data_IF_274913190477
#
_entry.id   IF_274913190477
#
_cell.length_a   1.000
_cell.length_b   1.000
_cell.length_c   1.000
_cell.angle_alpha   90.00
_cell.angle_beta   90.00
_cell.angle_gamma   90.00
#
_symmetry.space_group_name_H-M   'P 1'
#
loop_
_entity.id
_entity.type
_entity.pdbx_description
1 polymer ?
#
# COMPACT_ATOMS: atom_id res chain seq x y z
N UNK A 1 -16.68 -55.03 54.76
CA UNK A 1 -15.64 -55.92 56.04
C UNK A 1 -14.16 -56.22 55.10
N UNK A 2 -13.16 -55.06 54.99
CA UNK A 2 -12.66 -55.17 55.92
C UNK A 2 -11.16 -55.26 55.48
N UNK A 3 -10.02 -54.52 55.27
CA UNK A 3 -8.71 -54.99 55.87
C UNK A 3 -7.78 -56.28 55.14
N UNK A 4 -6.57 -55.66 55.10
CA UNK A 4 -5.39 -54.60 55.20
C UNK A 4 -4.27 -54.89 54.54
N UNK A 5 -3.01 -54.03 53.96
CA UNK A 5 -1.63 -53.54 54.62
C UNK A 5 -1.00 -54.92 53.72
N UNK A 6 0.05 -54.31 53.31
CA UNK A 6 1.40 -54.64 53.65
C UNK A 6 2.40 -54.54 52.55
N UNK A 7 3.32 -53.59 51.87
CA UNK A 7 4.61 -53.12 52.48
C UNK A 7 5.81 -53.72 51.98
N UNK A 8 6.81 -52.81 51.76
CA UNK A 8 8.28 -52.80 51.37
C UNK A 8 8.77 -54.38 50.52
N UNK A 9 10.02 -53.63 49.89
CA UNK A 9 11.28 -53.64 49.52
C UNK A 9 12.04 -53.06 49.16
N UNK A 10 12.84 -52.33 49.31
CA UNK A 10 13.72 -51.55 48.58
C UNK A 10 14.67 -51.84 47.76
N UNK A 11 15.47 -51.58 47.00
CA UNK A 11 16.85 -51.88 46.56
C UNK A 11 17.40 -51.00 45.51
N UNK A 12 18.44 -50.50 44.89
CA UNK A 12 19.59 -49.52 45.84
C UNK A 12 19.91 -48.41 44.85
N UNK A 13 20.53 -47.39 45.27
CA UNK A 13 21.22 -46.75 43.88
C UNK A 13 22.50 -46.90 44.55
N UNK A 14 23.22 -46.71 43.34
CA UNK A 14 24.78 -46.07 42.97
C UNK A 14 25.51 -46.22 42.02
N UNK A 15 25.99 -45.18 41.06
CA UNK A 15 27.46 -44.62 41.72
C UNK A 15 27.22 -43.33 41.21
N UNK A 16 27.34 -42.16 41.89
CA UNK A 16 28.65 -41.08 41.73
C UNK A 16 29.14 -40.71 40.63
N UNK A 17 28.88 -39.24 40.03
CA UNK A 17 29.57 -38.19 40.45
C UNK A 17 31.17 -38.14 39.56
N UNK A 18 31.02 -37.42 38.67
CA UNK A 18 31.77 -36.29 38.61
C UNK A 18 31.92 -34.89 37.93
N UNK A 19 31.84 -34.22 38.63
CA UNK A 19 31.85 -32.36 38.64
C UNK A 19 32.58 -32.09 37.04
N UNK A 20 32.34 -31.15 35.93
CA UNK A 20 32.27 -29.99 35.96
C UNK A 20 31.51 -28.95 34.91
N UNK A 21 31.49 -27.89 35.48
CA UNK A 21 30.92 -26.36 34.66
C UNK A 21 32.02 -26.25 33.64
N UNK A 22 31.07 -26.11 32.36
CA UNK A 22 31.33 -24.85 31.17
C UNK A 22 30.19 -24.44 30.58
N UNK A 23 29.80 -23.48 31.57
CA UNK A 23 28.99 -22.41 30.99
C UNK A 23 29.26 -22.06 29.16
N UNK A 24 28.79 -22.48 27.89
CA UNK A 24 28.59 -21.79 27.13
C UNK A 24 27.65 -21.21 26.91
N UNK A 25 27.24 -20.14 26.28
CA UNK A 25 26.45 -19.02 26.07
C UNK A 25 25.03 -19.59 25.05
N UNK A 26 24.13 -19.45 25.77
CA UNK A 26 23.02 -19.55 24.58
C UNK A 26 22.82 -18.33 23.35
N UNK A 27 23.37 -18.70 22.36
CA UNK A 27 23.52 -17.63 20.85
C UNK A 27 21.53 -16.86 21.18
N UNK A 28 21.70 -15.63 21.27
CA UNK A 28 20.34 -15.22 20.69
C UNK A 28 19.35 -14.87 19.65
N UNK A 29 19.41 -15.98 18.58
CA UNK A 29 19.25 -16.13 17.25
C UNK A 29 18.52 -17.24 17.33
N UNK A 30 17.83 -17.80 17.80
CA UNK A 30 16.53 -18.47 16.99
C UNK A 30 15.21 -17.93 17.24
N UNK A 31 14.56 -17.24 17.04
CA UNK A 31 13.00 -17.03 17.35
C UNK A 31 12.16 -17.60 16.47
N UNK A 32 11.87 -18.80 17.44
CA UNK A 32 10.60 -19.28 17.63
C UNK A 32 9.31 -18.88 16.19
N UNK A 33 9.47 -19.47 15.01
CA UNK A 33 8.40 -19.51 13.86
C UNK A 33 7.26 -20.60 14.33
N UNK A 34 6.41 -20.00 15.78
CA UNK A 34 5.10 -20.77 16.19
C UNK A 34 4.29 -19.72 15.97
N UNK A 35 4.02 -19.07 15.34
CA UNK A 35 2.40 -17.97 15.15
C UNK A 35 1.76 -18.79 14.62
N UNK A 36 0.93 -19.65 15.41
CA UNK A 36 -0.35 -20.07 15.49
C UNK A 36 -1.83 -18.99 14.51
N UNK A 37 -1.65 -18.86 13.55
CA UNK A 37 -2.64 -17.95 12.77
C UNK A 37 -2.84 -18.20 11.12
N UNK A 38 -2.31 -19.33 10.64
CA UNK A 38 -1.96 -19.75 9.38
C UNK A 38 -3.55 -20.59 8.77
N UNK A 39 -4.76 -19.84 9.11
CA UNK A 39 -6.08 -20.04 8.28
C UNK A 39 -5.85 -19.09 6.74
N UNK A 40 -5.49 -20.37 6.01
CA UNK A 40 -5.62 -19.49 4.81
C UNK A 40 -6.51 -20.07 3.93
N UNK A 41 -8.24 -21.15 4.66
CA UNK A 41 -8.87 -21.75 4.43
C UNK A 41 -8.67 -23.03 3.71
N UNK A 42 -9.96 -23.77 3.60
CA UNK A 42 -10.06 -25.42 3.22
C UNK A 42 -9.82 -25.47 1.88
N UNK A 43 -9.25 -26.09 1.56
CA UNK A 43 -8.82 -26.77 -0.20
C UNK A 43 -10.37 -27.44 -0.95
N UNK A 44 -11.33 -26.32 -2.09
CA UNK A 44 -12.07 -27.09 -2.83
C UNK A 44 -12.31 -28.45 -3.02
N UNK A 45 -11.50 -28.64 -3.27
CA UNK A 45 -11.21 -30.54 -3.91
C UNK A 45 -10.98 -31.39 -2.92
N UNK A 46 -10.40 -31.09 -1.78
CA UNK A 46 -10.53 -32.42 -1.14
C UNK A 46 -10.41 -32.22 0.68
N UNK A 47 -10.94 -30.72 0.87
CA UNK A 47 -11.42 -30.30 1.86
C UNK A 47 -10.50 -30.16 3.20
N UNK A 48 -8.75 -30.20 2.90
CA UNK A 48 -7.84 -29.72 3.62
C UNK A 48 -7.50 -28.75 3.84
N UNK A 49 -6.45 -28.13 4.72
CA UNK A 49 -6.08 -26.88 5.23
C UNK A 49 -5.24 -26.98 3.99
N UNK A 50 -5.11 -24.99 3.59
CA UNK A 50 -4.52 -24.70 2.40
C UNK A 50 -3.40 -24.03 3.24
N UNK A 51 -2.17 -24.12 2.90
CA UNK A 51 -0.67 -23.30 3.40
C UNK A 51 0.21 -22.97 2.26
N UNK A 52 0.42 -21.68 2.81
CA UNK A 52 1.38 -20.57 1.87
C UNK A 52 2.63 -21.14 1.23
N UNK A 53 2.65 -21.55 -0.05
CA UNK A 53 4.52 -22.15 -0.21
C UNK A 53 4.46 -21.33 -1.18
N UNK A 54 6.22 -20.75 -1.20
CA UNK A 54 6.70 -20.03 -2.60
C UNK A 54 7.14 -20.90 -3.36
N UNK A 55 7.01 -20.80 -4.52
CA UNK A 55 7.76 -20.88 -5.77
C UNK A 55 8.61 -20.19 -6.53
N UNK A 56 8.87 -20.49 -8.05
CA UNK A 56 9.73 -19.71 -8.59
C UNK A 56 9.34 -18.72 -9.11
N UNK A 57 7.62 -18.54 -9.12
CA UNK A 57 6.83 -17.24 -10.08
C UNK A 57 6.26 -16.77 -8.59
N UNK A 58 6.60 -17.29 -7.28
CA UNK A 58 5.70 -16.09 -6.49
C UNK A 58 5.18 -17.37 -5.32
N UNK A 59 4.43 -16.37 -3.91
CA UNK A 59 3.69 -17.31 -2.99
C UNK A 59 2.33 -17.75 -3.65
N UNK A 60 2.20 -19.31 -3.49
CA UNK A 60 0.54 -19.71 -3.26
C UNK A 60 0.47 -20.44 -2.39
N UNK A 61 -1.27 -20.34 -2.72
CA UNK A 61 -1.61 -21.27 -1.34
C UNK A 61 -1.68 -22.48 -2.07
N UNK A 62 -1.28 -23.75 -1.59
CA UNK A 62 -1.59 -25.06 -1.98
C UNK A 62 -1.93 -26.26 -0.75
N UNK A 63 -2.72 -27.24 -1.20
CA UNK A 63 -3.01 -27.72 -0.11
C UNK A 63 -2.14 -28.56 0.29
N UNK A 64 -2.13 -28.96 2.14
CA UNK A 64 -1.32 -29.45 2.62
C UNK A 64 -1.43 -30.84 2.37
N UNK A 65 -2.54 -31.66 1.52
CA UNK A 65 -2.69 -32.98 1.72
C UNK A 65 -1.68 -33.74 -0.55
N UNK A 66 -0.56 -32.27 -0.55
CA UNK A 66 -0.11 -32.60 -1.58
C UNK A 66 1.27 -34.11 -0.86
N UNK A 67 1.35 -34.82 -2.13
CA UNK A 67 0.96 -34.52 -3.30
C UNK A 67 -0.17 -35.20 -3.69
N UNK A 68 -1.02 -35.92 -2.63
CA UNK A 68 -1.99 -36.51 -3.29
C UNK A 68 -3.24 -35.84 -3.55
N UNK A 69 -3.31 -34.61 -3.17
CA UNK A 69 -4.03 -33.04 -3.68
C UNK A 69 -3.12 -31.98 -4.30
N UNK A 70 -3.36 -31.80 -5.18
CA UNK A 70 -2.41 -30.85 -6.44
C UNK A 70 -2.68 -29.83 -6.44
N UNK A 71 -4.21 -29.39 -5.54
CA UNK A 71 -4.55 -27.96 -5.43
C UNK A 71 -3.77 -27.19 -5.36
N UNK A 72 -3.77 -26.06 -6.23
CA UNK A 72 -2.53 -24.63 -6.04
C UNK A 72 -3.46 -23.48 -6.35
N UNK A 73 -3.61 -22.45 -5.36
CA UNK A 73 -3.97 -20.94 -6.45
C UNK A 73 -3.38 -20.15 -5.95
N UNK A 74 -3.26 -18.58 -6.63
CA UNK A 74 -2.86 -17.56 -6.53
C UNK A 74 -2.88 -17.22 -4.93
N UNK A 75 -1.51 -16.95 -4.52
CA UNK A 75 -2.01 -16.22 -2.91
C UNK A 75 -2.09 -14.38 -2.99
N UNK A 76 -3.72 -14.05 -3.11
CA UNK A 76 -4.29 -12.72 -3.40
C UNK A 76 -4.22 -12.35 -1.93
N UNK A 77 -2.58 -11.24 -1.70
CA UNK A 77 -3.14 -10.45 0.26
C UNK A 77 -3.75 -9.78 -0.38
N UNK A 78 -5.23 -9.70 0.86
CA UNK A 78 -6.22 -8.57 1.34
C UNK A 78 -5.30 -7.54 1.70
N UNK A 79 -5.33 -6.63 1.32
CA UNK A 79 -5.19 -5.26 1.23
C UNK A 79 -5.86 -4.97 2.72
N UNK A 80 -5.28 -4.61 4.12
CA UNK A 80 -5.98 -4.20 4.84
C UNK A 80 -5.46 -2.47 4.60
N UNK A 81 -6.62 -1.91 5.09
CA UNK A 81 -6.71 -0.30 4.81
C UNK A 81 -7.53 -0.15 5.76
N UNK A 82 -6.20 0.70 6.52
CA UNK A 82 -6.99 0.82 8.21
C UNK A 82 -7.18 2.25 8.07
N UNK A 83 -8.28 2.37 8.70
CA UNK A 83 -9.08 3.93 9.23
C UNK A 83 -7.83 4.49 9.92
N UNK A 84 -7.57 5.26 10.13
CA UNK A 84 -6.63 6.81 10.43
C UNK A 84 -7.20 7.30 11.68
N UNK A 85 -8.22 8.48 10.64
CA UNK A 85 -9.01 9.36 11.24
C UNK A 85 -10.28 9.52 10.62
N UNK A 86 -11.21 9.91 11.42
CA UNK A 86 -12.95 11.01 10.35
C UNK A 86 -12.26 12.05 10.55
N UNK A 87 -12.91 12.29 9.20
CA UNK A 87 -13.15 13.98 8.68
C UNK A 87 -14.42 14.12 9.22
N UNK A 88 -14.86 14.50 10.48
CA UNK A 88 -15.74 15.60 10.94
C UNK A 88 -16.61 16.86 10.05
N UNK A 89 -17.39 16.73 9.34
CA UNK A 89 -17.68 17.74 8.65
C UNK A 89 -17.87 17.49 6.95
N UNK A 90 -17.01 16.92 6.65
CA UNK A 90 -17.00 16.59 5.47
C UNK A 90 -17.90 15.21 5.15
N UNK A 91 -18.92 15.87 4.37
CA UNK A 91 -19.67 14.17 3.98
C UNK A 91 -19.33 14.05 2.54
N UNK A 92 -19.38 12.52 2.10
CA UNK A 92 -19.29 12.05 0.59
C UNK A 92 -20.57 12.44 0.30
N UNK A 93 -20.58 12.97 -1.16
CA UNK A 93 -21.25 13.33 -1.83
C UNK A 93 -22.09 11.91 -2.37
N UNK A 94 -21.97 11.15 -2.60
CA UNK A 94 -22.58 9.90 -3.27
C UNK A 94 -23.86 9.57 -2.07
N UNK A 95 -23.10 9.33 -0.80
CA UNK A 95 -23.85 8.48 0.22
C UNK A 95 -24.38 9.43 1.75
N UNK A 96 -23.39 10.40 1.68
CA UNK A 96 -23.73 11.81 2.88
C UNK A 96 -23.19 10.90 4.06
N UNK A 97 -22.56 10.20 4.16
CA UNK A 97 -21.87 9.29 5.17
C UNK A 97 -20.50 10.72 5.22
N UNK A 98 -19.63 10.70 6.71
CA UNK A 98 -18.71 11.05 6.82
C UNK A 98 -17.46 10.22 6.49
N UNK A 99 -16.55 11.22 5.75
CA UNK A 99 -15.21 11.18 5.02
C UNK A 99 -14.26 10.22 6.11
N UNK A 100 -13.32 9.81 5.66
CA UNK A 100 -12.62 9.29 6.74
C UNK A 100 -10.85 9.28 6.10
N UNK A 101 -9.81 9.54 6.75
CA UNK A 101 -8.25 9.66 6.19
C UNK A 101 -8.08 7.95 6.58
N UNK A 102 -7.86 7.29 5.62
CA UNK A 102 -7.39 5.73 5.31
C UNK A 102 -6.06 5.46 4.97
N UNK A 103 -5.59 4.70 5.98
CA UNK A 103 -3.51 4.15 5.10
C UNK A 103 -3.74 3.29 4.11
N UNK A 104 -3.24 3.33 2.51
CA UNK A 104 -3.28 2.03 2.23
C UNK A 104 -1.92 1.69 1.51
N UNK A 105 -1.34 0.91 0.78
CA UNK A 105 -0.30 0.57 0.12
C UNK A 105 0.44 1.96 -0.67
N UNK A 106 -0.38 2.70 -0.97
CA UNK A 106 -0.04 3.62 -1.61
C UNK A 106 -0.19 5.07 -0.87
N UNK A 107 -0.02 5.08 0.32
CA UNK A 107 0.10 6.04 1.72
C UNK A 107 -1.36 6.59 1.53
N UNK A 108 -1.63 7.32 2.29
CA UNK A 108 -2.79 7.69 2.96
C UNK A 108 -3.79 8.74 1.97
N UNK A 109 -5.09 7.92 2.15
CA UNK A 109 -6.06 8.95 0.86
C UNK A 109 -7.28 9.08 1.68
N UNK A 110 -8.08 10.13 1.43
CA UNK A 110 -9.65 10.49 1.91
C UNK A 110 -10.50 9.57 0.89
N UNK A 111 -11.22 8.86 1.70
CA UNK A 111 -12.42 7.74 1.31
C UNK A 111 -13.03 7.75 1.93
N UNK A 112 -15.12 7.51 1.57
CA UNK A 112 -15.85 7.56 2.45
C UNK A 112 -16.00 6.74 3.58
N UNK A 113 -16.58 6.35 5.03
CA UNK A 113 -16.23 5.98 5.59
C UNK A 113 -17.37 4.70 5.75
N UNK A 114 -17.72 4.80 4.90
CA UNK A 114 -19.28 3.52 4.56
C UNK A 114 -18.38 2.69 3.89
N UNK A 115 -17.23 2.25 3.28
CA UNK A 115 -16.93 1.15 2.37
C UNK A 115 -17.29 -0.29 3.27
N UNK A 116 -17.28 -1.06 2.40
CA UNK A 116 -17.66 -1.61 0.86
C UNK A 116 -18.77 -0.92 0.31
N UNK A 117 -19.78 -0.53 0.87
CA UNK A 117 -21.21 -0.17 0.31
C UNK A 117 -20.94 1.18 -0.76
N UNK A 118 -19.74 1.52 -0.23
CA UNK A 118 -19.69 3.04 -0.79
C UNK A 118 -18.19 3.12 -1.10
N UNK A 119 -17.63 3.49 -2.55
CA UNK A 119 -16.19 3.31 -3.09
C UNK A 119 -15.69 4.68 -3.72
N UNK A 120 -16.62 5.78 -3.09
CA UNK A 120 -15.98 6.99 -3.10
C UNK A 120 -14.26 7.16 -2.57
N UNK A 121 -14.16 7.95 -3.60
CA UNK A 121 -12.66 8.14 -2.80
C UNK A 121 -12.25 10.17 -3.39
N UNK A 122 -12.06 10.70 -2.55
CA UNK A 122 -11.96 12.08 -2.97
C UNK A 122 -10.37 12.21 -3.47
N UNK A 123 -10.18 12.95 -4.60
CA UNK A 123 -9.06 13.51 -4.67
C UNK A 123 -9.35 14.22 -5.47
N UNK A 124 -7.86 14.79 -4.60
CA UNK A 124 -7.50 16.62 -4.69
C UNK A 124 -7.39 16.81 -5.56
N UNK A 125 -7.83 17.47 -6.54
CA UNK A 125 -7.96 18.16 -8.03
C UNK A 125 -6.96 18.70 -7.97
N UNK A 126 -5.39 18.44 -8.07
CA UNK A 126 -4.66 18.95 -8.26
C UNK A 126 -4.08 19.73 -9.50
N UNK A 127 -4.96 19.54 -10.18
CA UNK A 127 -5.23 20.16 -11.57
C UNK A 127 -6.39 21.06 -11.64
N UNK A 128 -5.76 22.28 -10.58
CA UNK A 128 -6.73 23.57 -11.47
C UNK A 128 -6.90 23.03 -13.18
N UNK A 129 -8.29 23.36 -13.07
CA UNK A 129 -8.72 23.47 -14.95
C UNK A 129 -7.75 24.46 -15.78
N UNK A 130 -6.64 24.12 -15.95
CA UNK A 130 -5.94 25.12 -17.08
C UNK A 130 -5.92 24.99 -18.06
N UNK A 131 -6.58 25.96 -18.69
CA UNK A 131 -6.53 26.19 -20.45
C UNK A 131 -5.31 25.98 -20.80
N UNK A 132 -5.51 25.34 -22.01
CA UNK A 132 -4.39 24.61 -22.90
C UNK A 132 -4.12 26.65 -23.65
N UNK A 133 -2.52 26.86 -23.30
CA UNK A 133 -2.30 28.30 -23.88
C UNK A 133 -2.25 28.23 -25.82
N UNK A 134 -2.13 26.89 -26.19
CA UNK A 134 -2.31 26.84 -27.58
C UNK A 134 -3.43 26.74 -28.34
N UNK A 135 -4.20 25.85 -27.57
CA UNK A 135 -5.71 25.78 -28.66
C UNK A 135 -6.61 26.62 -28.01
N UNK A 136 -6.79 26.69 -26.59
CA UNK A 136 -7.81 27.81 -25.49
C UNK A 136 -8.73 26.36 -25.97
N UNK A 137 -9.35 25.29 -26.07
CA UNK A 137 -10.14 24.83 -26.36
C UNK A 137 -10.38 23.72 -25.05
N UNK A 138 -9.27 23.44 -24.64
CA UNK A 138 -8.88 22.00 -23.92
C UNK A 138 -8.11 22.24 -22.60
N UNK A 139 -8.59 22.01 -21.96
CA UNK A 139 -7.51 21.57 -20.72
C UNK A 139 -6.06 20.96 -20.39
N UNK A 140 -5.23 21.76 -19.68
CA UNK A 140 -4.07 20.67 -19.17
C UNK A 140 -4.24 19.50 -18.14
N UNK A 141 -3.99 18.34 -18.87
CA UNK A 141 -4.76 16.99 -18.04
C UNK A 141 -3.11 16.17 -17.75
N UNK A 142 -3.29 15.67 -16.16
CA UNK A 142 -1.70 14.81 -15.58
C UNK A 142 -1.95 13.44 -16.42
N UNK A 143 -0.93 13.20 -17.40
CA UNK A 143 -0.65 12.07 -18.00
C UNK A 143 0.66 11.07 -17.54
N UNK A 144 1.00 10.41 -17.65
CA UNK A 144 2.30 9.15 -17.40
C UNK A 144 2.61 9.34 -18.81
N UNK A 145 4.58 8.84 -19.28
CA UNK A 145 4.66 7.87 -20.12
C UNK A 145 4.94 6.61 -19.31
N UNK A 146 5.51 5.60 -20.67
CA UNK A 146 5.46 4.41 -20.53
C UNK A 146 7.06 4.52 -19.46
N UNK A 147 8.05 5.52 -18.65
CA UNK A 147 8.48 5.40 -17.94
C UNK A 147 8.35 6.17 -16.30
N UNK A 148 6.98 6.24 -16.38
CA UNK A 148 6.35 6.78 -15.09
C UNK A 148 6.79 7.82 -15.36
N UNK A 149 7.22 8.96 -16.07
CA UNK A 149 7.22 10.36 -15.93
C UNK A 149 6.07 11.08 -16.20
N UNK A 150 5.76 11.42 -15.25
CA UNK A 150 4.40 12.92 -15.17
C UNK A 150 4.89 14.05 -16.41
N UNK A 151 3.48 14.35 -17.02
CA UNK A 151 3.55 15.57 -18.15
C UNK A 151 1.91 15.77 -18.02
N UNK A 152 1.86 17.24 -18.43
CA UNK A 152 0.73 17.63 -18.62
C UNK A 152 0.14 18.17 -20.22
N UNK A 153 -0.45 17.49 -20.54
CA UNK A 153 -1.04 16.56 -21.84
C UNK A 153 -2.03 17.44 -22.03
N UNK A 154 -2.48 18.33 -23.70
CA UNK A 154 -3.85 18.82 -23.67
C UNK A 154 -4.96 18.06 -23.76
N UNK A 155 -6.21 17.85 -23.21
CA UNK A 155 -6.84 17.48 -23.16
C UNK A 155 -7.65 16.93 -24.77
N UNK A 156 -7.42 17.90 -25.94
CA UNK A 156 -7.80 18.27 -27.30
C UNK A 156 -7.41 17.34 -27.85
N UNK A 157 -6.35 16.17 -27.37
CA UNK A 157 -5.53 15.30 -28.09
C UNK A 157 -6.61 14.36 -29.04
N UNK A 158 -6.34 13.90 -30.10
CA UNK A 158 -5.78 14.19 -31.00
C UNK A 158 -5.12 15.65 -31.97
N UNK A 159 -6.19 16.88 -32.15
CA UNK A 159 -6.08 17.59 -32.41
C UNK A 159 -5.40 18.82 -32.21
N UNK A 160 -5.16 18.49 -30.25
CA UNK A 160 -4.22 19.40 -29.99
C UNK A 160 -2.84 18.62 -29.09
N UNK A 161 -1.83 18.70 -29.81
CA UNK A 161 -0.80 17.89 -29.20
C UNK A 161 0.45 18.86 -28.09
N UNK A 162 -0.08 19.30 -27.47
CA UNK A 162 0.61 20.45 -26.54
C UNK A 162 0.72 20.22 -25.40
N UNK A 163 2.20 19.68 -24.93
CA UNK A 163 2.06 19.28 -23.95
C UNK A 163 3.31 20.35 -22.91
N UNK A 164 3.29 20.04 -21.87
CA UNK A 164 4.45 20.41 -21.05
C UNK A 164 4.88 19.79 -19.32
N UNK A 165 6.36 19.46 -19.62
CA UNK A 165 6.61 18.52 -18.31
C UNK A 165 6.74 18.61 -17.21
N UNK A 166 6.72 20.28 -16.82
CA UNK A 166 6.77 20.85 -15.49
C UNK A 166 5.09 21.53 -15.05
N UNK A 167 4.85 21.02 -13.97
CA UNK A 167 3.91 21.24 -13.38
C UNK A 167 2.99 22.93 -13.67
N UNK A 168 2.03 22.73 -14.45
CA UNK A 168 1.23 24.26 -15.05
C UNK A 168 0.95 24.89 -13.44
N UNK A 169 0.58 26.23 -13.36
CA UNK A 169 0.24 27.43 -12.28
C UNK A 169 -0.79 27.75 -12.97
N UNK A 170 -2.31 28.59 -12.56
CA UNK A 170 -2.59 29.05 -13.33
C UNK A 170 -2.67 30.60 -12.40
N UNK A 171 -1.80 31.33 -13.41
CA UNK A 171 -1.19 32.81 -13.20
C UNK A 171 -1.21 33.63 -13.82
N UNK A 172 -1.78 34.96 -14.23
CA UNK A 172 -1.72 36.12 -15.05
C UNK A 172 -0.34 36.70 -15.14
N UNK A 173 0.05 36.73 -16.64
CA UNK A 173 1.33 37.07 -16.70
C UNK A 173 1.58 38.63 -17.14
N UNK A 174 2.17 39.77 -16.44
CA UNK A 174 1.77 41.14 -16.56
C UNK A 174 2.50 41.34 -18.10
N UNK A 175 3.29 40.46 -18.53
CA UNK A 175 4.06 40.88 -19.82
C UNK A 175 3.04 40.53 -20.84
N UNK A 176 2.69 39.50 -20.87
CA UNK A 176 1.72 38.74 -22.27
C UNK A 176 0.20 38.36 -21.86
N UNK A 177 -0.38 38.57 -20.64
CA UNK A 177 -1.50 38.21 -20.41
C UNK A 177 -1.73 36.95 -19.89
N UNK A 178 -0.84 35.59 -20.38
CA UNK A 178 -1.07 34.81 -20.63
C UNK A 178 -1.63 34.25 -18.89
N UNK A 179 -2.42 33.33 -18.85
CA UNK A 179 -2.81 32.52 -17.48
C UNK A 179 -2.17 31.53 -17.45
N UNK A 180 -1.05 30.91 -17.71
CA UNK A 180 -0.09 29.57 -17.84
C UNK A 180 1.03 30.11 -16.95
N UNK A 181 1.63 29.00 -16.25
CA UNK A 181 2.97 29.36 -15.91
C UNK A 181 3.59 28.11 -15.60
N UNK A 182 4.83 28.36 -15.50
CA UNK A 182 5.66 26.71 -14.76
C UNK A 182 6.37 26.89 -13.62
N UNK A 183 5.80 25.84 -13.13
CA UNK A 183 7.29 25.60 -11.77
C UNK A 183 8.51 24.89 -11.96
N UNK A 184 9.25 25.84 -11.85
CA UNK A 184 10.85 25.19 -11.92
C UNK A 184 11.46 25.41 -10.22
N UNK A 185 12.32 24.15 -9.87
CA UNK A 185 12.93 23.99 -8.42
C UNK A 185 14.36 24.61 -8.88
N UNK A 186 14.47 25.54 -8.79
CA UNK A 186 16.02 25.96 -8.83
C UNK A 186 16.79 25.75 -7.30
N UNK A 187 18.46 26.04 -7.04
CA UNK A 187 19.07 26.26 -6.19
C UNK A 187 18.41 27.36 -4.89
N UNK A 188 18.17 28.83 -5.71
CA UNK A 188 17.35 29.19 -4.78
C UNK A 188 15.89 29.51 -4.65
N UNK A 189 15.45 28.22 -4.45
CA UNK A 189 13.79 28.61 -4.73
C UNK A 189 13.11 27.88 -5.72
N UNK A 190 11.58 27.84 -5.73
CA UNK A 190 11.03 27.85 -6.79
C UNK A 190 11.05 29.55 -7.72
N UNK A 191 11.04 29.32 -9.17
CA UNK A 191 10.74 30.29 -9.84
C UNK A 191 8.96 29.77 -10.99
N UNK A 192 8.37 30.64 -11.13
CA UNK A 192 7.86 29.93 -12.20
C UNK A 192 8.02 30.99 -13.73
N UNK A 193 7.74 30.60 -14.41
CA UNK A 193 8.46 30.65 -16.29
C UNK A 193 6.74 30.84 -16.84
N UNK A 194 6.77 31.78 -17.47
CA UNK A 194 5.65 31.79 -18.30
C UNK A 194 5.43 30.77 -19.29
N UNK A 195 5.02 29.99 -19.95
CA UNK A 195 4.72 29.71 -21.26
C UNK A 195 5.01 29.98 -22.49
N UNK A 196 4.29 31.22 -22.36
CA UNK A 196 4.54 31.86 -23.64
C UNK A 196 5.93 33.07 -23.95
N UNK A 197 6.08 33.75 -22.90
CA UNK A 197 7.06 34.91 -22.97
C UNK A 197 8.17 34.31 -22.12
N UNK A 198 8.21 33.28 -21.91
CA UNK A 198 9.47 32.95 -20.55
C UNK A 198 9.51 33.84 -19.27
N UNK A 199 8.82 34.60 -18.47
CA UNK A 199 8.97 35.51 -18.15
C UNK A 199 9.12 35.22 -16.63
N UNK A 200 9.96 35.54 -15.63
CA UNK A 200 9.77 34.38 -15.01
C UNK A 200 9.77 35.51 -13.50
N UNK A 201 9.23 34.56 -12.63
CA UNK A 201 8.91 35.48 -11.58
C UNK A 201 9.24 34.31 -10.05
N UNK A 202 9.01 34.81 -8.93
CA UNK A 202 9.47 34.09 -7.93
C UNK A 202 7.93 33.53 -7.45
N UNK A 203 8.47 32.29 -7.28
CA UNK A 203 6.89 31.22 -6.89
C UNK A 203 6.44 31.34 -5.15
#
# INVERSE_FOLDING_TARGET
MAITDNSLFSADCNQKSDDKSQHDAVDPTDSKLNDDSDNYGICPECGGALKLIATRRGLMLGCSGYPKCRYMTPFVIKQVVTIERMLEGTKCPECGYPMAVKSGRYGQFISCSNYPECHYVFKDRQSDDIPCPECGRGVLQVRKTRFNKVFWGCSNYPDCKYNLAHQPVRRKCEKCGCEVHIVRKLKNGKKLICVLCGNRINA
#
